data_IF_676309642591
#
_entry.id   IF_676309642591
#
_cell.length_a   1.000
_cell.length_b   1.000
_cell.length_c   1.000
_cell.angle_alpha   90.00
_cell.angle_beta   90.00
_cell.angle_gamma   90.00
#
_symmetry.space_group_name_H-M   'P 1'
#
loop_
_entity.id
_entity.type
_entity.pdbx_description
1 polymer ?
#
# COMPACT_ATOMS: atom_id res chain seq x y z
N UNK A 1 -32.50 34.42 -85.84
CA UNK A 1 -31.17 35.04 -85.12
C UNK A 1 -30.58 34.81 -84.00
N UNK A 2 -29.70 33.87 -83.47
CA UNK A 2 -28.76 33.46 -82.92
C UNK A 2 -29.10 33.92 -81.09
N UNK A 3 -29.40 32.74 -80.44
CA UNK A 3 -28.30 32.07 -79.51
C UNK A 3 -28.44 31.20 -78.70
N UNK A 4 -28.17 29.98 -78.93
CA UNK A 4 -28.02 28.75 -78.11
C UNK A 4 -27.00 29.08 -76.89
N UNK A 5 -27.05 29.29 -75.72
CA UNK A 5 -26.25 29.22 -75.13
C UNK A 5 -26.49 28.18 -74.38
N UNK A 6 -24.83 27.33 -73.96
CA UNK A 6 -24.50 25.63 -73.74
C UNK A 6 -24.92 26.17 -71.98
N UNK A 7 -25.70 25.63 -71.70
CA UNK A 7 -25.89 24.77 -70.15
C UNK A 7 -23.88 24.36 -69.66
N UNK A 8 -23.48 24.65 -69.46
CA UNK A 8 -22.37 23.96 -68.79
C UNK A 8 -22.92 22.94 -67.22
N UNK A 9 -23.29 21.75 -67.17
CA UNK A 9 -23.50 20.96 -66.38
C UNK A 9 -22.10 20.69 -65.09
N UNK A 10 -21.52 21.62 -64.24
CA UNK A 10 -20.85 21.41 -63.64
C UNK A 10 -21.22 20.38 -62.44
N UNK A 11 -20.19 19.19 -62.53
CA UNK A 11 -20.59 18.10 -61.20
C UNK A 11 -19.96 18.36 -60.65
N UNK A 12 -20.44 19.34 -59.46
CA UNK A 12 -19.62 19.43 -57.95
C UNK A 12 -19.93 17.96 -57.61
N UNK A 13 -18.52 16.99 -57.66
CA UNK A 13 -18.01 16.35 -57.13
C UNK A 13 -17.77 16.75 -55.59
N UNK A 14 -18.78 16.66 -54.23
CA UNK A 14 -19.16 16.85 -53.04
C UNK A 14 -18.78 15.25 -52.60
N UNK A 15 -17.05 15.27 -52.29
CA UNK A 15 -15.83 14.40 -51.72
C UNK A 15 -17.07 15.01 -50.01
N UNK A 16 -17.46 14.28 -49.82
CA UNK A 16 -17.78 13.56 -48.53
C UNK A 16 -16.28 13.86 -47.59
N UNK A 17 -15.96 14.78 -46.72
CA UNK A 17 -14.50 14.45 -46.16
C UNK A 17 -14.87 12.82 -45.59
N UNK A 18 -13.51 11.88 -45.54
CA UNK A 18 -13.55 10.93 -44.75
C UNK A 18 -12.97 10.99 -43.29
N UNK A 19 -14.12 11.19 -43.14
CA UNK A 19 -13.69 10.86 -41.41
C UNK A 19 -12.35 9.78 -41.26
N UNK A 20 -11.60 10.48 -40.76
CA UNK A 20 -10.30 9.36 -40.40
C UNK A 20 -10.84 9.04 -39.25
N UNK A 21 -10.88 8.07 -38.71
CA UNK A 21 -11.35 7.68 -36.92
C UNK A 21 -9.69 7.67 -36.50
N UNK A 22 -9.31 8.57 -35.23
CA UNK A 22 -8.11 8.16 -34.57
C UNK A 22 -8.09 6.35 -34.20
N UNK A 23 -6.90 5.96 -34.63
CA UNK A 23 -6.71 4.74 -33.68
C UNK A 23 -7.01 4.70 -32.69
N UNK A 24 -7.81 3.07 -31.78
CA UNK A 24 -8.39 3.19 -31.03
C UNK A 24 -7.27 1.53 -30.52
N UNK A 25 -6.60 2.15 -29.22
CA UNK A 25 -5.33 1.42 -28.16
C UNK A 25 -5.95 1.21 -27.05
N UNK A 26 -6.11 0.34 -26.87
CA UNK A 26 -6.85 -0.89 -26.10
C UNK A 26 -5.02 -1.64 -24.99
N UNK A 27 -4.74 -1.48 -23.87
CA UNK A 27 -3.63 -1.83 -22.96
C UNK A 27 -2.34 -1.76 -24.19
N UNK A 28 -2.53 -0.20 -24.72
CA UNK A 28 -0.94 -0.44 -25.68
C UNK A 28 -1.32 -0.94 -27.40
N UNK A 29 -2.25 -2.12 -27.31
CA UNK A 29 -2.42 -2.78 -28.52
C UNK A 29 -3.38 -2.20 -29.10
N UNK A 30 -3.21 -2.06 -30.25
CA UNK A 30 -4.04 -1.42 -32.09
C UNK A 30 -5.28 -2.41 -31.86
N UNK A 31 -6.50 -1.71 -31.75
CA UNK A 31 -7.55 -2.91 -31.71
C UNK A 31 -8.83 -2.55 -32.83
N UNK A 32 -8.60 -1.70 -33.47
CA UNK A 32 -9.35 -1.25 -35.21
C UNK A 32 -10.41 -2.26 -35.50
N UNK A 33 -9.74 -3.31 -35.70
CA UNK A 33 -9.81 -4.26 -36.71
C UNK A 33 -10.05 -6.04 -35.77
N UNK A 34 -9.79 -5.51 -34.33
CA UNK A 34 -9.62 -6.71 -33.22
C UNK A 34 -11.48 -6.68 -32.45
N UNK A 35 -11.80 -8.34 -32.27
CA UNK A 35 -12.97 -8.00 -31.39
C UNK A 35 -12.28 -7.97 -29.71
N UNK A 36 -13.09 -6.97 -29.12
CA UNK A 36 -13.03 -6.93 -27.43
C UNK A 36 -13.84 -7.28 -26.57
N UNK A 37 -13.52 -8.73 -26.09
CA UNK A 37 -14.48 -8.81 -25.05
C UNK A 37 -14.27 -8.58 -23.68
N UNK A 38 -14.99 -7.95 -22.72
CA UNK A 38 -14.80 -7.55 -21.52
C UNK A 38 -15.62 -8.46 -20.58
N UNK A 39 -14.84 -8.93 -19.58
CA UNK A 39 -16.01 -10.00 -18.94
C UNK A 39 -14.94 -9.91 -17.29
N UNK A 40 -15.39 -10.58 -16.06
CA UNK A 40 -15.07 -10.77 -15.00
C UNK A 40 -15.05 -12.29 -14.45
N UNK A 41 -13.97 -12.47 -13.39
CA UNK A 41 -14.24 -13.58 -13.51
C UNK A 41 -15.32 -13.89 -12.34
N UNK A 42 -15.78 -15.02 -12.56
CA UNK A 42 -16.65 -15.69 -12.19
C UNK A 42 -16.45 -16.38 -10.38
N UNK A 43 -17.50 -16.79 -9.73
CA UNK A 43 -16.80 -17.42 -8.37
C UNK A 43 -16.62 -18.94 -9.21
N UNK A 44 -15.50 -19.61 -8.82
CA UNK A 44 -14.96 -20.94 -8.68
C UNK A 44 -14.49 -20.79 -10.55
N UNK A 45 -14.12 -19.48 -10.87
CA UNK A 45 -13.74 -19.68 -12.21
C UNK A 45 -12.14 -19.69 -12.33
N UNK A 46 -11.55 -20.63 -12.77
CA UNK A 46 -10.19 -20.82 -12.81
C UNK A 46 -9.48 -19.90 -14.12
N UNK A 47 -8.25 -19.86 -14.04
CA UNK A 47 -7.19 -19.13 -15.41
C UNK A 47 -7.19 -20.14 -16.68
N UNK A 48 -6.92 -21.61 -16.22
CA UNK A 48 -7.26 -22.34 -16.97
C UNK A 48 -8.80 -22.53 -17.64
N UNK A 49 -9.67 -22.92 -16.97
CA UNK A 49 -10.87 -22.49 -16.86
C UNK A 49 -11.29 -21.51 -18.37
N UNK A 50 -11.10 -20.88 -18.07
CA UNK A 50 -11.41 -19.57 -18.67
C UNK A 50 -10.85 -19.30 -20.45
N UNK A 51 -9.25 -20.20 -20.60
CA UNK A 51 -8.76 -20.03 -21.34
C UNK A 51 -9.13 -20.68 -22.66
N UNK A 52 -9.69 -22.22 -21.43
CA UNK A 52 -9.88 -23.32 -22.45
C UNK A 52 -11.55 -23.55 -23.01
N UNK A 53 -12.14 -22.42 -22.44
CA UNK A 53 -13.41 -21.62 -23.29
C UNK A 53 -12.96 -21.27 -24.23
N UNK A 54 -12.02 -20.42 -24.34
CA UNK A 54 -11.65 -19.26 -25.37
C UNK A 54 -10.53 -20.00 -26.34
N UNK A 55 -10.94 -21.37 -26.43
CA UNK A 55 -10.11 -22.49 -27.59
C UNK A 55 -8.58 -22.28 -27.06
N UNK A 56 -7.84 -22.43 -25.97
CA UNK A 56 -6.44 -22.71 -26.12
C UNK A 56 -6.30 -24.22 -25.40
N UNK A 57 -5.84 -24.73 -25.97
CA UNK A 57 -5.04 -26.28 -25.23
C UNK A 57 -4.84 -26.38 -24.25
N UNK A 58 -4.69 -27.43 -23.75
CA UNK A 58 -4.40 -27.88 -22.38
C UNK A 58 -2.84 -28.26 -22.53
N UNK A 59 -1.89 -28.65 -23.92
CA UNK A 59 -0.60 -28.26 -23.91
C UNK A 59 -0.38 -25.99 -23.59
N UNK A 60 -0.82 -25.71 -24.57
CA UNK A 60 -0.72 -24.47 -23.93
C UNK A 60 -0.87 -23.58 -22.62
N UNK A 61 -2.14 -24.28 -22.46
CA UNK A 61 -2.57 -23.70 -20.59
C UNK A 61 -1.18 -24.17 -20.00
N UNK A 62 -0.21 -25.50 -19.85
CA UNK A 62 0.71 -25.92 -19.12
C UNK A 62 1.60 -24.70 -19.41
N UNK A 63 1.58 -24.81 -20.82
CA UNK A 63 3.06 -23.33 -20.97
C UNK A 63 2.96 -22.04 -20.45
N UNK A 64 1.83 -21.81 -20.29
CA UNK A 64 0.67 -20.44 -19.35
C UNK A 64 1.46 -20.40 -18.42
N UNK A 65 1.04 -21.43 -17.54
CA UNK A 65 1.99 -21.96 -16.02
C UNK A 65 3.18 -21.78 -15.94
N UNK A 66 3.99 -22.71 -16.51
CA UNK A 66 5.37 -22.60 -16.51
C UNK A 66 5.94 -21.01 -16.40
N UNK A 67 5.84 -20.35 -17.93
CA UNK A 67 6.28 -18.79 -18.09
C UNK A 67 5.50 -18.05 -17.02
N UNK A 68 4.76 -18.02 -16.25
CA UNK A 68 4.10 -17.15 -15.35
C UNK A 68 4.95 -17.51 -14.21
N UNK A 69 5.68 -18.45 -13.51
CA UNK A 69 6.66 -19.07 -12.88
C UNK A 69 7.49 -17.16 -12.85
N UNK A 70 7.60 -17.01 -11.27
CA UNK A 70 7.90 -15.42 -11.00
C UNK A 70 7.22 -14.01 -11.83
N UNK A 71 6.52 -14.14 -12.40
CA UNK A 71 5.67 -13.36 -12.61
C UNK A 71 3.94 -12.91 -11.92
N UNK A 72 3.77 -14.36 -12.17
CA UNK A 72 2.26 -14.52 -11.82
C UNK A 72 1.84 -15.07 -10.94
N UNK A 73 1.30 -15.54 -10.23
CA UNK A 73 0.65 -16.84 -9.16
C UNK A 73 -0.87 -17.01 -9.99
N UNK A 74 -0.87 -17.91 -11.20
CA UNK A 74 -2.35 -18.32 -12.27
C UNK A 74 -3.22 -18.83 -10.68
N UNK A 75 -3.20 -19.42 -9.78
CA UNK A 75 -4.11 -19.68 -9.09
C UNK A 75 -4.74 -18.56 -8.17
N UNK A 76 -4.10 -16.94 -8.43
CA UNK A 76 -4.83 -16.41 -7.61
C UNK A 76 -5.59 -15.26 -7.94
N UNK A 77 -5.83 -15.48 -9.82
CA UNK A 77 -7.12 -14.70 -10.22
C UNK A 77 -8.39 -14.88 -8.86
N UNK A 78 -8.79 -13.70 -8.84
CA UNK A 78 -10.11 -13.82 -7.81
C UNK A 78 -11.67 -13.28 -8.71
N UNK A 79 -12.62 -13.40 -7.96
CA UNK A 79 -13.47 -13.73 -8.19
C UNK A 79 -13.94 -11.84 -8.11
N UNK A 80 -14.95 -11.61 -9.44
CA UNK A 80 -14.98 -10.01 -9.33
C UNK A 80 -14.04 -8.90 -9.82
N UNK A 81 -12.95 -9.67 -10.36
CA UNK A 81 -11.36 -8.95 -10.77
C UNK A 81 -11.94 -9.33 -12.39
N UNK A 82 -11.57 -7.96 -13.11
CA UNK A 82 -11.90 -7.73 -14.57
C UNK A 82 -10.77 -8.56 -15.39
N UNK A 83 -11.04 -9.06 -16.59
CA UNK A 83 -10.19 -9.59 -17.70
C UNK A 83 -10.81 -8.92 -19.28
N UNK A 84 -10.03 -9.15 -19.97
CA UNK A 84 -10.59 -8.63 -21.26
C UNK A 84 -9.55 -9.68 -22.17
N UNK A 85 -10.46 -9.89 -23.08
CA UNK A 85 -10.55 -11.09 -24.47
C UNK A 85 -10.25 -9.88 -25.65
N UNK A 86 -9.03 -9.90 -26.31
CA UNK A 86 -8.27 -9.04 -27.25
C UNK A 86 -8.56 -10.36 -28.79
N UNK A 87 -9.56 -10.71 -29.30
CA UNK A 87 -9.40 -11.76 -30.31
C UNK A 87 -9.15 -11.25 -31.69
N UNK A 88 -9.01 -12.18 -32.52
CA UNK A 88 -9.08 -12.18 -34.31
C UNK A 88 -10.34 -11.78 -35.04
N UNK A 89 -10.64 -11.14 -35.84
CA UNK A 89 -12.05 -10.51 -36.21
C UNK A 89 -13.19 -11.92 -37.12
N UNK A 90 -12.29 -12.95 -37.02
CA UNK A 90 -12.21 -14.21 -37.73
C UNK A 90 -14.08 -14.89 -37.13
N UNK A 91 -13.93 -15.99 -37.63
CA UNK A 91 -15.00 -17.26 -37.67
C UNK A 91 -14.86 -17.66 -36.17
N UNK A 92 -14.24 -17.63 -35.44
CA UNK A 92 -13.73 -18.29 -34.21
C UNK A 92 -12.93 -17.88 -33.45
N UNK A 93 -12.83 -16.51 -33.55
CA UNK A 93 -12.46 -15.45 -32.54
C UNK A 93 -11.47 -15.84 -32.15
N UNK A 94 -10.38 -16.33 -32.47
CA UNK A 94 -8.76 -16.70 -32.19
C UNK A 94 -8.46 -15.84 -31.25
N UNK A 95 -7.81 -16.30 -29.80
CA UNK A 95 -7.40 -15.53 -28.69
C UNK A 95 -5.57 -14.96 -29.33
N UNK A 96 -5.67 -13.56 -29.31
CA UNK A 96 -4.73 -13.21 -29.67
C UNK A 96 -4.23 -12.67 -27.96
N UNK A 97 -4.73 -12.31 -27.14
CA UNK A 97 -4.56 -11.37 -25.81
C UNK A 97 -5.47 -11.65 -24.94
N UNK A 98 -4.88 -12.34 -23.53
CA UNK A 98 -5.71 -12.14 -22.44
C UNK A 98 -5.15 -11.56 -21.27
N UNK A 99 -5.94 -10.22 -21.01
CA UNK A 99 -5.70 -9.33 -19.65
C UNK A 99 -5.92 -9.47 -18.80
N UNK A 100 -5.59 -9.94 -17.83
CA UNK A 100 -6.20 -10.11 -16.19
C UNK A 100 -6.18 -8.75 -15.22
N UNK A 101 -6.94 -8.21 -14.95
CA UNK A 101 -6.38 -6.83 -13.85
C UNK A 101 -6.53 -7.35 -12.44
N UNK A 102 -5.17 -7.11 -11.66
CA UNK A 102 -5.07 -7.14 -10.33
C UNK A 102 -6.44 -6.30 -9.52
N UNK A 103 -6.37 -6.91 -8.36
CA UNK A 103 -7.17 -6.12 -6.95
C UNK A 103 -6.94 -4.61 -7.05
N UNK A 104 -5.16 -4.36 -7.07
CA UNK A 104 -4.60 -3.06 -6.64
C UNK A 104 -5.51 -2.10 -7.79
N UNK A 105 -6.32 -2.40 -9.03
CA UNK A 105 -6.67 -1.63 -10.29
C UNK A 105 -5.63 -1.26 -11.28
N UNK A 106 -4.64 -1.27 -10.44
CA UNK A 106 -3.08 -0.69 -11.03
C UNK A 106 -2.62 -1.32 -12.09
N UNK A 107 -1.86 -2.55 -11.89
CA UNK A 107 -1.30 -3.90 -12.60
C UNK A 107 -2.17 -4.49 -13.07
N UNK A 108 -2.07 -5.29 -14.67
CA UNK A 108 -2.39 -5.70 -15.06
C UNK A 108 -1.47 -6.96 -15.98
N UNK A 109 -1.77 -8.45 -16.05
CA UNK A 109 -0.82 -9.53 -16.79
C UNK A 109 -1.75 -9.70 -17.86
N UNK A 110 -0.66 -9.56 -18.94
CA UNK A 110 -0.79 -9.91 -20.22
C UNK A 110 -0.37 -11.09 -20.92
N UNK A 111 -1.42 -11.66 -21.02
CA UNK A 111 -0.23 -13.59 -21.56
C UNK A 111 -1.07 -13.10 -23.55
N UNK A 112 -0.07 -13.08 -24.10
CA UNK A 112 0.13 -12.70 -25.35
C UNK A 112 0.30 -13.89 -26.31
N UNK A 113 -0.49 -13.83 -27.38
CA UNK A 113 -0.57 -15.31 -27.84
C UNK A 113 0.11 -15.18 -29.82
N UNK A 114 0.11 -13.70 -30.12
CA UNK A 114 0.45 -13.63 -31.16
C UNK A 114 1.81 -14.28 -31.97
N UNK A 115 3.18 -14.22 -31.41
CA UNK A 115 4.13 -14.47 -31.47
C UNK A 115 4.61 -15.68 -30.34
N UNK A 116 3.82 -17.01 -30.41
CA UNK A 116 3.89 -17.61 -29.22
C UNK A 116 3.15 -17.47 -27.91
N UNK A 117 3.50 -18.48 -27.35
CA UNK A 117 3.08 -17.75 -26.05
C UNK A 117 4.32 -16.93 -24.99
N UNK A 118 3.57 -15.59 -24.58
CA UNK A 118 4.52 -14.88 -23.59
C UNK A 118 3.46 -14.26 -22.38
N UNK A 119 3.92 -14.18 -21.32
CA UNK A 119 3.43 -13.70 -20.28
C UNK A 119 4.10 -12.55 -19.41
N UNK A 120 3.42 -11.42 -19.18
CA UNK A 120 4.14 -10.27 -18.59
C UNK A 120 3.72 -9.67 -17.86
N UNK A 121 3.79 -8.61 -16.89
CA UNK A 121 2.85 -7.77 -16.32
C UNK A 121 3.47 -6.75 -16.28
N UNK A 122 2.49 -5.29 -16.41
CA UNK A 122 2.10 -3.99 -17.16
C UNK A 122 1.64 -3.17 -16.06
N UNK A 123 1.96 -2.06 -15.91
CA UNK A 123 0.63 -1.11 -15.39
C UNK A 123 0.37 0.06 -15.96
N UNK A 124 -1.07 0.56 -15.47
CA UNK A 124 -1.88 1.23 -15.96
C UNK A 124 -0.91 2.81 -15.59
N UNK A 125 -1.23 3.78 -16.55
CA UNK A 125 -0.70 5.01 -15.98
C UNK A 125 -2.06 5.77 -15.16
N UNK A 126 -0.93 6.34 -14.33
CA UNK A 126 -1.64 6.55 -13.01
C UNK A 126 -2.06 8.06 -13.10
N UNK A 127 -3.41 8.44 -13.76
CA UNK A 127 -2.98 10.39 -13.45
C UNK A 127 -4.03 10.38 -11.62
N UNK A 128 -2.75 11.48 -11.24
CA UNK A 128 -3.00 12.11 -10.26
C UNK A 128 -3.83 13.73 -10.21
N UNK A 129 -4.32 13.58 -8.93
CA UNK A 129 -5.42 14.94 -9.18
C UNK A 129 -5.04 15.62 -7.79
N UNK A 130 -4.67 16.61 -7.15
CA UNK A 130 -4.28 17.23 -5.59
C UNK A 130 -5.92 17.51 -5.67
N UNK A 131 -6.33 17.39 -4.33
CA UNK A 131 -7.72 17.83 -3.56
C UNK A 131 -7.12 18.30 -2.25
N UNK A 132 -8.00 19.69 -1.84
CA UNK A 132 -8.18 19.72 -0.70
C UNK A 132 -9.19 19.78 -0.03
N UNK A 133 -9.50 19.50 1.50
CA UNK A 133 -10.91 18.73 2.15
C UNK A 133 -10.79 19.43 3.29
N UNK A 134 -11.64 19.74 3.97
CA UNK A 134 -11.75 20.49 5.49
C UNK A 134 -12.96 20.11 5.85
N UNK A 135 -13.15 20.40 7.10
CA UNK A 135 -14.14 19.74 7.83
C UNK A 135 -13.90 19.77 9.42
N UNK A 136 -15.48 20.03 9.91
CA UNK A 136 -15.59 20.04 11.88
C UNK A 136 -16.08 18.91 11.86
N UNK A 137 -15.57 17.72 12.62
CA UNK A 137 -16.00 16.82 13.78
C UNK A 137 -17.05 17.44 14.34
N UNK A 138 -18.49 16.31 14.12
CA UNK A 138 -19.38 16.45 15.03
C UNK A 138 -19.92 15.17 15.48
N UNK A 139 -18.94 13.91 14.71
CA UNK A 139 -19.45 12.88 15.60
C UNK A 139 -17.68 11.67 15.51
N UNK A 140 -17.36 11.68 14.26
CA UNK A 140 -16.26 10.98 14.40
C UNK A 140 -15.24 11.56 12.79
N UNK A 141 -14.12 11.30 13.06
CA UNK A 141 -13.48 12.07 11.82
C UNK A 141 -13.97 11.18 9.86
N UNK A 142 -13.61 10.19 10.72
CA UNK A 142 -14.73 8.70 8.96
C UNK A 142 -15.91 9.51 9.01
N UNK A 143 -16.94 9.62 9.68
CA UNK A 143 -18.07 9.88 9.41
C UNK A 143 -18.20 11.25 8.64
N UNK A 144 -17.18 12.72 9.37
CA UNK A 144 -16.98 13.99 8.83
C UNK A 144 -16.62 13.94 7.00
N UNK A 145 -15.63 13.01 6.99
CA UNK A 145 -14.77 12.63 5.97
C UNK A 145 -16.05 12.01 4.51
N UNK A 146 -17.11 11.05 5.19
CA UNK A 146 -18.04 10.77 4.37
C UNK A 146 -19.27 11.59 4.24
N UNK A 147 -19.45 12.16 4.76
CA UNK A 147 -20.92 12.95 4.61
C UNK A 147 -19.92 13.90 3.58
N UNK A 148 -18.73 13.98 3.01
CA UNK A 148 -18.28 14.98 1.88
C UNK A 148 -18.31 13.71 0.87
N UNK A 149 -18.70 12.81 0.52
CA UNK A 149 -18.49 11.82 -0.38
C UNK A 149 -16.92 11.41 -0.75
N UNK A 150 -16.45 11.74 0.51
CA UNK A 150 -14.68 10.89 0.03
C UNK A 150 -14.74 10.03 0.85
N UNK A 151 -13.25 9.43 0.08
CA UNK A 151 -13.36 7.83 0.66
C UNK A 151 -12.80 7.78 1.83
N UNK A 152 -13.88 7.15 2.84
CA UNK A 152 -12.81 6.71 4.29
C UNK A 152 -11.51 6.30 4.67
N UNK A 153 -10.75 6.00 3.47
CA UNK A 153 -9.16 5.15 3.76
C UNK A 153 -8.62 7.22 3.64
N UNK A 154 -9.22 8.27 3.65
CA UNK A 154 -8.67 9.72 3.96
C UNK A 154 -8.81 9.45 5.38
N UNK A 155 -9.41 9.32 6.15
CA UNK A 155 -10.00 9.20 7.60
C UNK A 155 -8.65 8.63 8.34
N UNK A 156 -8.47 7.41 7.91
CA UNK A 156 -7.35 5.94 8.04
C UNK A 156 -5.87 6.77 8.09
N UNK A 157 -5.71 7.35 6.56
CA UNK A 157 -4.64 8.06 6.44
C UNK A 157 -3.73 9.15 7.50
N UNK A 158 -5.02 9.82 7.99
CA UNK A 158 -4.95 10.89 9.17
C UNK A 158 -4.94 10.47 10.31
N UNK A 159 -5.82 9.69 10.46
CA UNK A 159 -5.20 8.97 11.77
C UNK A 159 -3.96 8.31 11.64
N UNK A 160 -3.20 7.83 11.11
CA UNK A 160 -1.97 6.73 10.77
C UNK A 160 -0.80 8.01 10.79
N UNK A 161 -1.26 8.94 10.34
CA UNK A 161 -0.17 10.58 10.66
C UNK A 161 -0.19 11.02 11.63
N UNK A 162 -1.19 11.25 12.75
CA UNK A 162 -1.23 11.71 13.82
C UNK A 162 -1.31 10.37 15.05
N UNK A 163 -0.84 8.93 14.72
CA UNK A 163 -1.56 7.93 15.49
C UNK A 163 -0.78 8.29 16.84
N UNK A 164 0.84 8.94 16.94
CA UNK A 164 0.97 9.40 18.26
C UNK A 164 1.43 10.66 18.75
N UNK A 165 0.39 11.53 18.14
CA UNK A 165 0.34 12.84 18.40
C UNK A 165 -1.05 12.81 19.01
N UNK A 166 -1.86 12.92 18.40
CA UNK A 166 -3.47 12.85 18.74
C UNK A 166 -4.01 11.07 19.06
N UNK A 167 -4.82 11.16 20.37
CA UNK A 167 -5.43 10.11 20.83
C UNK A 167 -6.64 9.74 20.29
N UNK A 168 -7.03 9.10 18.97
CA UNK A 168 -8.55 9.23 17.66
C UNK A 168 -10.07 8.77 18.45
N UNK A 169 -9.66 8.15 19.86
CA UNK A 169 -10.37 7.77 20.89
C UNK A 169 -10.47 8.86 21.70
N UNK A 170 -10.88 10.16 21.82
CA UNK A 170 -10.69 11.23 22.50
C UNK A 170 -10.68 12.40 21.55
N UNK A 171 -11.40 12.33 20.25
CA UNK A 171 -11.20 13.16 19.29
C UNK A 171 -13.07 14.08 19.82
N UNK A 172 -12.93 15.17 20.08
CA UNK A 172 -14.63 15.94 20.59
C UNK A 172 -14.97 16.40 19.00
N UNK A 173 -16.10 17.14 19.49
CA UNK A 173 -17.09 17.62 18.57
C UNK A 173 -16.57 19.13 18.73
N UNK A 174 -16.37 19.78 17.42
CA UNK A 174 -15.94 20.91 17.29
C UNK A 174 -13.92 20.67 16.89
N UNK A 175 -13.58 19.19 16.86
CA UNK A 175 -12.56 19.13 16.30
C UNK A 175 -12.22 19.37 14.63
N UNK A 176 -11.27 19.87 14.12
CA UNK A 176 -11.17 20.47 12.60
C UNK A 176 -9.92 20.10 12.09
N UNK A 177 -10.46 19.58 10.75
CA UNK A 177 -9.03 19.07 9.94
C UNK A 177 -9.12 19.65 8.56
N UNK A 178 -7.89 20.04 8.07
CA UNK A 178 -7.71 20.29 6.50
C UNK A 178 -6.56 19.21 6.43
N UNK A 179 -6.74 18.73 5.01
CA UNK A 179 -5.96 17.74 4.25
C UNK A 179 -5.47 18.41 2.89
N UNK A 180 -4.47 18.41 2.40
CA UNK A 180 -3.94 18.33 1.10
C UNK A 180 -3.66 16.99 0.54
N UNK A 181 -3.66 16.13 -0.28
CA UNK A 181 -3.53 14.92 -0.68
C UNK A 181 -4.20 14.68 -2.57
N UNK A 182 -3.78 13.38 -2.85
CA UNK A 182 -3.54 13.27 -4.16
C UNK A 182 -5.57 12.21 -4.20
N UNK A 183 -5.92 12.28 -5.20
CA UNK A 183 -6.80 11.25 -5.44
C UNK A 183 -5.82 10.32 -6.85
N UNK A 184 -6.30 9.09 -6.91
CA UNK A 184 -5.63 8.50 -8.01
C UNK A 184 -6.52 8.02 -9.00
N UNK A 185 -6.50 7.75 -10.39
CA UNK A 185 -7.41 7.86 -11.36
C UNK A 185 -6.57 6.63 -12.26
N UNK A 186 -7.13 5.74 -12.75
CA UNK A 186 -6.56 5.17 -14.19
C UNK A 186 -7.85 5.04 -15.15
N UNK A 187 -7.70 5.50 -16.23
CA UNK A 187 -8.71 5.27 -17.41
C UNK A 187 -9.90 6.16 -16.86
N UNK A 188 -9.54 7.32 -16.00
CA UNK A 188 -10.63 8.26 -15.48
C UNK A 188 -11.48 7.96 -14.48
N UNK A 189 -11.03 6.66 -14.19
CA UNK A 189 -11.95 6.15 -12.99
C UNK A 189 -11.15 6.60 -11.63
N UNK A 190 -11.69 6.86 -10.66
CA UNK A 190 -11.25 6.54 -9.56
C UNK A 190 -10.44 5.41 -9.02
N UNK A 191 -9.53 5.55 -8.51
CA UNK A 191 -8.81 4.28 -7.72
C UNK A 191 -8.54 4.24 -6.65
N UNK A 192 -8.50 5.51 -5.95
CA UNK A 192 -8.00 5.70 -4.25
C UNK A 192 -7.39 7.07 -4.10
N UNK A 193 -7.60 6.70 -3.11
CA UNK A 193 -6.40 8.19 -2.38
C UNK A 193 -4.89 7.49 -2.26
N UNK A 194 -3.93 8.76 -2.87
CA UNK A 194 -2.80 8.86 -2.97
C UNK A 194 -2.06 9.00 -1.73
N UNK A 195 -1.15 10.01 -2.23
CA UNK A 195 -0.34 10.44 -0.89
C UNK A 195 -0.84 11.81 -0.33
N UNK A 196 -1.12 11.75 0.86
CA UNK A 196 -1.36 13.41 2.15
C UNK A 196 -0.06 14.07 1.72
N UNK A 197 -0.03 14.82 1.57
CA UNK A 197 1.11 16.25 1.57
C UNK A 197 1.38 17.01 2.68
N UNK A 198 0.04 17.25 3.26
CA UNK A 198 0.21 18.52 4.19
C UNK A 198 -1.06 17.77 4.84
N UNK A 199 -1.26 18.19 6.11
CA UNK A 199 -2.62 18.22 7.42
C UNK A 199 -2.59 19.26 8.44
N UNK A 200 -3.50 19.95 8.79
CA UNK A 200 -3.79 19.98 9.94
C UNK A 200 -4.57 19.52 10.52
N UNK A 201 -4.71 19.70 12.12
CA UNK A 201 -5.96 19.13 12.57
C UNK A 201 -5.59 19.54 13.85
N UNK A 202 -6.92 19.86 14.27
CA UNK A 202 -7.29 20.93 15.81
C UNK A 202 -7.73 20.28 16.19
N UNK A 203 -7.05 19.74 17.37
CA UNK A 203 -7.85 19.05 18.77
C UNK A 203 -7.63 19.83 19.95
N UNK A 204 -8.55 20.00 20.70
CA UNK A 204 -8.61 20.87 22.03
C UNK A 204 -8.48 21.67 21.79
N UNK A 205 -8.37 22.68 20.92
CA UNK A 205 -7.87 24.03 20.78
C UNK A 205 -6.34 24.34 20.73
N UNK A 206 -5.88 23.02 20.12
CA UNK A 206 -4.48 22.84 19.95
C UNK A 206 -3.87 22.83 18.03
N UNK A 207 -3.44 22.89 17.47
CA UNK A 207 -3.38 22.45 16.16
C UNK A 207 -2.00 22.02 15.90
N UNK A 208 -2.00 20.89 15.36
CA UNK A 208 -1.01 20.00 14.64
C UNK A 208 -1.00 19.77 13.34
N UNK A 209 0.08 19.98 12.76
CA UNK A 209 0.17 19.82 11.63
C UNK A 209 1.38 18.59 11.19
N UNK A 210 1.24 18.41 9.64
CA UNK A 210 2.05 17.25 9.53
C UNK A 210 2.11 17.77 7.93
N UNK A 211 3.46 17.70 7.62
CA UNK A 211 4.45 17.65 6.13
C UNK A 211 4.76 16.67 5.40
N UNK A 212 4.27 16.33 4.59
CA UNK A 212 5.51 15.29 4.27
C UNK A 212 6.42 15.50 3.56
N UNK A 213 7.61 14.87 3.69
CA UNK A 213 8.76 15.15 3.06
C UNK A 213 9.43 13.68 2.53
N UNK A 214 10.59 13.79 1.75
CA UNK A 214 10.90 12.59 0.64
C UNK A 214 12.32 13.24 0.64
N UNK A 215 13.31 12.61 1.27
CA UNK A 215 14.71 12.73 1.38
C UNK A 215 15.17 11.47 -0.10
N UNK A 216 16.07 12.53 -0.86
CA UNK A 216 16.92 11.50 -1.85
C UNK A 216 17.12 10.35 -1.02
N UNK A 217 16.69 9.27 -1.60
CA UNK A 217 16.86 7.67 -1.41
C UNK A 217 16.18 6.96 -0.18
N UNK A 218 15.17 8.14 0.86
CA UNK A 218 14.52 7.71 1.66
C UNK A 218 12.91 7.64 1.32
N UNK A 219 11.97 6.86 2.31
CA UNK A 219 10.95 6.72 2.59
C UNK A 219 10.28 8.03 3.12
N UNK A 220 9.22 8.94 2.02
CA UNK A 220 8.75 9.75 2.43
C UNK A 220 8.58 9.88 4.17
N UNK A 221 7.96 10.81 4.82
CA UNK A 221 7.20 10.43 6.26
C UNK A 221 6.80 12.15 6.62
N UNK A 222 6.05 12.20 7.31
CA UNK A 222 5.26 13.54 7.92
C UNK A 222 6.32 13.98 9.35
N UNK A 223 6.54 15.17 9.17
CA UNK A 223 6.98 16.00 10.23
C UNK A 223 6.05 17.30 10.84
N UNK A 224 6.41 18.05 11.50
CA UNK A 224 6.11 19.04 12.34
C UNK A 224 6.36 20.16 11.42
N UNK A 225 5.88 21.51 11.52
CA UNK A 225 6.22 22.43 11.08
C UNK A 225 7.75 23.10 11.42
N UNK A 226 8.57 22.44 12.64
CA UNK A 226 9.94 22.34 13.33
C UNK A 226 10.55 21.54 13.08
N UNK A 227 10.43 20.52 11.65
CA UNK A 227 11.11 19.03 11.53
C UNK A 227 11.13 18.51 12.64
N UNK A 228 10.31 17.98 13.22
CA UNK A 228 10.12 17.06 13.85
C UNK A 228 9.61 15.79 13.53
N UNK A 229 9.65 14.87 13.73
CA UNK A 229 9.00 13.51 13.35
C UNK A 229 7.56 13.32 13.70
N UNK A 230 6.53 13.19 13.03
CA UNK A 230 5.43 12.86 14.05
C UNK A 230 5.06 11.30 14.18
N UNK A 231 6.29 10.89 14.00
CA UNK A 231 6.25 9.10 14.16
C UNK A 231 7.30 9.50 15.76
N UNK A 232 6.58 8.23 16.97
CA UNK A 232 7.34 7.58 17.52
C UNK A 232 8.59 6.97 16.92
N UNK A 233 9.90 6.71 17.96
CA UNK A 233 11.34 5.80 17.41
C UNK A 233 10.69 4.59 17.37
N UNK A 234 9.52 4.15 18.27
CA UNK A 234 9.02 2.56 18.67
C UNK A 234 7.48 2.22 18.19
N UNK A 235 7.07 1.48 17.36
CA UNK A 235 5.23 0.89 17.37
C UNK A 235 5.25 0.66 18.57
N UNK A 236 3.99 0.65 19.35
CA UNK A 236 3.26 0.04 19.99
C UNK A 236 3.24 -1.20 20.32
N UNK A 237 3.39 -2.05 19.52
CA UNK A 237 3.13 -3.30 18.37
C UNK A 237 4.15 -4.20 17.75
N UNK A 238 4.70 -5.20 17.68
CA UNK A 238 5.07 -5.55 16.41
C UNK A 238 3.92 -6.22 15.25
N UNK A 239 3.21 -6.20 15.63
CA UNK A 239 1.11 -6.76 14.66
C UNK A 239 0.63 -5.13 14.62
N UNK A 240 -0.14 -5.08 13.76
CA UNK A 240 -1.50 -4.40 13.15
C UNK A 240 -2.54 -5.03 14.30
N UNK A 241 -2.59 -6.48 14.02
CA UNK A 241 -4.01 -6.95 15.00
C UNK A 241 -3.65 -7.98 15.93
N UNK A 242 -3.39 -8.06 17.42
CA UNK A 242 -3.17 -8.92 18.80
C UNK A 242 -3.82 -8.47 19.83
N UNK A 243 -4.03 -9.80 20.50
CA UNK A 243 -4.38 -9.50 22.29
C UNK A 243 -3.16 -10.28 22.88
N UNK A 244 -3.10 -9.13 23.84
CA UNK A 244 -0.70 -9.06 24.60
C UNK A 244 -1.76 -10.60 25.88
N UNK A 245 -1.22 -11.71 25.27
CA UNK A 245 -1.70 -13.14 26.55
C UNK A 245 -0.24 -13.01 27.85
N UNK A 246 0.80 -12.24 27.54
CA UNK A 246 1.52 -12.49 28.64
C UNK A 246 2.63 -10.92 28.90
N UNK A 247 2.73 -10.45 30.02
CA UNK A 247 3.44 -9.24 29.94
C UNK A 247 4.74 -9.13 30.37
N UNK A 248 5.54 -8.48 30.54
CA UNK A 248 7.05 -8.45 31.11
C UNK A 248 6.93 -8.98 32.30
N UNK A 249 7.48 -9.92 32.82
CA UNK A 249 7.47 -10.35 34.42
C UNK A 249 9.04 -10.79 35.00
N UNK A 250 9.51 -10.53 36.34
CA UNK A 250 10.81 -10.70 36.47
C UNK A 250 10.47 -12.06 36.92
N UNK A 251 8.91 -12.02 37.34
CA UNK A 251 9.08 -14.02 38.27
C UNK A 251 7.39 -14.35 37.60
N UNK A 252 7.20 -15.15 37.24
CA UNK A 252 5.91 -15.78 36.68
C UNK A 252 5.98 -17.52 36.61
N UNK A 253 5.16 -17.96 37.03
CA UNK A 253 4.84 -19.66 36.68
C UNK A 253 5.14 -19.92 35.19
N UNK A 254 6.13 -20.41 34.59
CA UNK A 254 6.36 -20.75 33.18
C UNK A 254 5.42 -22.04 32.71
N UNK A 255 3.89 -21.40 31.54
CA UNK A 255 3.20 -22.53 31.44
C UNK A 255 3.66 -23.91 30.87
N UNK A 256 4.90 -23.87 30.29
CA UNK A 256 5.35 -25.06 29.96
C UNK A 256 6.28 -26.00 30.82
N UNK A 257 7.06 -25.45 31.79
CA UNK A 257 7.78 -26.17 32.49
C UNK A 257 7.53 -26.07 33.77
N UNK A 258 6.14 -24.90 34.41
CA UNK A 258 5.72 -25.29 35.58
C UNK A 258 6.72 -24.40 36.56
N UNK A 259 7.79 -23.98 36.30
CA UNK A 259 8.64 -23.55 37.30
C UNK A 259 8.91 -21.98 37.29
N UNK A 260 8.90 -21.37 38.38
CA UNK A 260 9.57 -20.10 38.76
C UNK A 260 10.04 -19.09 37.45
N UNK A 261 10.16 -18.19 36.69
CA UNK A 261 11.19 -18.06 35.39
C UNK A 261 10.70 -16.40 35.01
N UNK A 262 11.58 -15.84 34.68
CA UNK A 262 11.08 -14.52 34.42
C UNK A 262 10.43 -14.54 33.18
N UNK A 263 10.15 -13.81 32.78
CA UNK A 263 9.49 -13.41 31.06
C UNK A 263 9.93 -12.30 30.57
N UNK A 264 10.97 -11.88 30.56
CA UNK A 264 11.58 -10.50 30.26
C UNK A 264 10.97 -10.30 28.30
N UNK A 265 9.69 -10.66 28.14
CA UNK A 265 9.43 -10.17 26.92
C UNK A 265 7.82 -9.75 26.85
N UNK A 266 6.83 -9.19 26.00
CA UNK A 266 5.40 -9.38 25.90
C UNK A 266 5.11 -10.41 24.76
N UNK A 267 4.01 -11.21 25.27
CA UNK A 267 3.64 -12.01 23.93
C UNK A 267 2.21 -11.30 23.66
N UNK A 268 2.32 -11.65 22.25
CA UNK A 268 1.32 -11.03 21.03
C UNK A 268 0.70 -11.99 20.59
N UNK A 269 -0.44 -12.50 21.24
CA UNK A 269 -1.38 -13.83 20.72
C UNK A 269 -1.77 -13.19 19.50
N UNK A 270 -1.89 -14.02 18.03
CA UNK A 270 -2.33 -13.95 16.67
C UNK A 270 -2.60 -14.53 16.10
N UNK A 271 -3.10 -14.97 15.03
CA UNK A 271 -3.24 -16.50 14.16
C UNK A 271 -1.56 -16.79 13.42
N UNK A 272 -2.13 -17.70 13.21
CA UNK A 272 -0.26 -17.90 12.38
C UNK A 272 -0.23 -17.57 11.05
N UNK A 273 1.11 -17.08 10.58
CA UNK A 273 1.05 -16.34 9.81
C UNK A 273 0.82 -15.18 9.20
N UNK A 274 0.26 -14.50 10.42
CA UNK A 274 0.02 -12.66 10.83
C UNK A 274 1.41 -12.43 10.34
N UNK A 275 1.41 -10.81 9.68
CA UNK A 275 3.06 -10.39 9.82
C UNK A 275 3.37 -9.59 10.67
N UNK A 276 4.60 -10.20 11.32
CA UNK A 276 5.29 -9.25 11.94
C UNK A 276 6.64 -8.09 11.42
N UNK A 277 6.07 -7.18 11.99
CA UNK A 277 6.60 -5.80 11.78
C UNK A 277 7.89 -5.65 12.77
N UNK A 278 9.10 -4.84 12.14
CA UNK A 278 9.92 -4.15 13.19
C UNK A 278 9.16 -3.10 13.72
N UNK A 279 9.40 -2.99 14.77
CA UNK A 279 8.95 -1.77 15.25
C UNK A 279 9.65 -0.32 15.35
N UNK A 280 10.93 -0.30 15.18
CA UNK A 280 11.68 0.82 14.65
C UNK A 280 12.74 0.42 13.94
N UNK A 281 13.07 1.34 12.65
CA UNK A 281 14.35 1.39 12.16
C UNK A 281 15.73 0.85 12.47
N UNK A 282 16.33 0.13 12.10
CA UNK A 282 17.15 -0.19 12.31
C UNK A 282 17.69 -1.79 11.36
N UNK A 283 19.54 -2.40 11.80
CA UNK A 283 19.53 -3.16 11.48
C UNK A 283 19.78 -4.27 11.94
N UNK A 284 19.47 -5.80 11.28
CA UNK A 284 19.50 -6.83 11.55
C UNK A 284 20.72 -7.29 12.16
N UNK A 285 20.88 -7.98 13.01
CA UNK A 285 22.18 -8.40 13.97
C UNK A 285 22.06 -10.00 13.89
N UNK A 286 20.69 -9.95 14.15
CA UNK A 286 20.27 -12.23 14.19
C UNK A 286 19.29 -12.30 13.48
N UNK A 287 19.11 -13.28 12.60
CA UNK A 287 18.05 -13.52 11.84
C UNK A 287 18.62 -15.19 11.59
N UNK A 288 17.47 -16.47 12.48
CA UNK A 288 18.51 -17.44 12.73
C UNK A 288 17.29 -18.09 13.62
N UNK A 289 17.60 -19.57 13.90
CA UNK A 289 16.60 -20.65 15.17
C UNK A 289 17.56 -21.30 16.14
N UNK A 290 16.63 -20.84 17.19
CA UNK A 290 17.63 -21.87 18.30
C UNK A 290 16.13 -22.70 19.28
N UNK A 291 16.42 -23.84 19.97
CA UNK A 291 15.52 -24.27 20.71
C UNK A 291 14.71 -23.74 21.30
N UNK A 292 14.96 -22.63 22.36
CA UNK A 292 13.96 -22.26 23.18
C UNK A 292 13.43 -20.85 22.18
N UNK A 293 14.11 -20.09 21.21
CA UNK A 293 13.66 -18.76 21.00
C UNK A 293 12.56 -19.35 19.72
N UNK A 294 12.68 -20.46 19.08
CA UNK A 294 12.30 -20.93 17.23
C UNK A 294 12.62 -20.07 16.32
N UNK A 295 12.45 -20.22 15.09
CA UNK A 295 12.49 -18.80 14.52
C UNK A 295 12.71 -17.36 15.31
N UNK A 296 13.39 -16.27 14.71
CA UNK A 296 13.60 -15.17 15.76
C UNK A 296 14.10 -13.64 14.37
N UNK A 297 14.25 -13.44 15.01
CA UNK A 297 14.90 -11.68 14.42
C UNK A 297 15.22 -11.00 15.84
N UNK A 298 16.48 -10.62 15.46
CA UNK A 298 16.78 -9.56 16.14
C UNK A 298 17.40 -8.29 15.61
N UNK A 299 16.69 -7.18 15.84
CA UNK A 299 17.32 -5.54 15.20
C UNK A 299 17.85 -4.95 16.15
N UNK A 300 19.11 -4.04 15.50
CA UNK A 300 19.47 -3.42 16.66
C UNK A 300 19.37 -1.95 15.65
N UNK A 301 18.76 -0.95 16.79
CA UNK A 301 18.16 0.28 16.12
C UNK A 301 19.01 1.33 16.37
N UNK A 302 19.98 1.26 17.12
CA UNK A 302 21.13 2.39 17.90
C UNK A 302 21.92 2.21 18.69
N UNK A 303 22.79 2.70 19.62
CA UNK A 303 23.66 2.27 20.39
C UNK A 303 23.25 1.82 21.70
N UNK A 304 21.90 2.15 21.93
CA UNK A 304 21.24 1.95 23.14
C UNK A 304 19.85 1.08 23.05
N UNK A 305 18.90 0.84 21.74
CA UNK A 305 17.83 0.31 21.89
C UNK A 305 18.57 -1.11 20.77
N UNK A 306 17.70 -2.43 21.39
CA UNK A 306 17.46 -3.28 20.29
C UNK A 306 15.90 -3.96 20.63
N UNK A 307 15.86 -4.50 19.28
CA UNK A 307 14.58 -5.38 19.72
C UNK A 307 14.76 -6.74 18.76
N UNK A 308 13.49 -7.64 20.06
CA UNK A 308 13.90 -9.04 19.27
C UNK A 308 12.26 -9.95 19.30
N UNK A 309 12.20 -10.49 18.50
CA UNK A 309 10.95 -11.00 17.59
C UNK A 309 10.96 -12.74 17.67
N UNK A 310 10.18 -13.46 18.43
CA UNK A 310 10.52 -14.99 18.66
C UNK A 310 9.47 -15.74 17.90
N UNK A 311 9.37 -16.96 18.18
CA UNK A 311 8.54 -17.88 17.69
C UNK A 311 7.97 -18.01 16.15
N UNK A 312 8.59 -17.35 14.82
CA UNK A 312 8.15 -17.13 13.80
C UNK A 312 7.63 -18.86 13.79
N UNK A 313 6.90 -18.67 12.47
CA UNK A 313 6.41 -19.72 11.76
C UNK A 313 7.84 -19.84 10.51
N UNK A 314 8.28 -18.61 10.24
CA UNK A 314 9.13 -18.55 8.99
C UNK A 314 9.88 -16.65 9.31
N UNK A 315 10.69 -16.92 8.59
CA UNK A 315 11.52 -15.88 8.77
C UNK A 315 11.03 -15.17 7.22
N UNK A 316 10.94 -13.79 7.10
CA UNK A 316 10.40 -13.36 5.45
C UNK A 316 11.61 -12.87 4.82
N UNK A 317 11.70 -13.62 3.62
CA UNK A 317 12.53 -13.86 2.58
C UNK A 317 13.55 -12.39 2.49
N UNK A 318 14.74 -12.21 2.37
CA UNK A 318 15.94 -11.47 2.08
C UNK A 318 15.77 -10.72 4.06
N UNK A 319 15.33 -11.10 5.08
CA UNK A 319 15.96 -10.52 6.23
C UNK A 319 16.55 -11.62 6.81
N UNK A 320 17.87 -11.11 6.84
CA UNK A 320 19.33 -12.16 6.95
C UNK A 320 20.32 -10.78 7.84
N UNK A 321 21.52 -11.12 8.29
CA UNK A 321 22.23 -10.24 9.26
C UNK A 321 22.88 -9.46 8.29
N UNK A 322 22.87 -8.29 8.85
CA UNK A 322 23.38 -6.79 8.38
C UNK A 322 22.40 -6.37 7.30
N UNK A 323 20.91 -6.83 6.96
CA UNK A 323 19.81 -6.10 6.15
C UNK A 323 19.60 -4.27 7.31
N UNK A 324 19.29 -3.80 6.34
CA UNK A 324 19.06 -2.41 7.36
C UNK A 324 17.49 -2.98 6.39
N UNK A 325 16.68 -2.62 7.92
CA UNK A 325 14.82 -2.57 7.71
C UNK A 325 14.20 -1.29 8.47
N UNK A 326 13.43 -0.82 7.82
CA UNK A 326 12.73 0.27 8.13
C UNK A 326 11.71 -0.03 9.33
N UNK A 327 11.13 0.78 10.04
CA UNK A 327 9.80 0.69 11.22
C UNK A 327 8.46 0.27 10.37
N UNK A 328 7.98 -0.69 10.61
CA UNK A 328 6.67 -1.21 10.22
C UNK A 328 7.21 -2.57 9.13
N UNK A 329 8.47 -2.22 8.58
CA UNK A 329 8.91 -3.50 7.47
C UNK A 329 8.38 -4.70 8.13
N UNK A 330 8.07 -5.66 7.34
CA UNK A 330 7.77 -6.97 7.64
C UNK A 330 9.06 -7.91 7.98
N UNK A 331 9.26 -8.71 8.73
CA UNK A 331 10.44 -9.29 9.07
C UNK A 331 9.86 -10.99 9.25
N UNK A 332 8.76 -11.41 9.73
CA UNK A 332 8.32 -12.43 9.47
C UNK A 332 7.29 -12.49 9.85
N UNK A 333 6.72 -14.04 10.19
CA UNK A 333 5.61 -14.40 10.22
C UNK A 333 4.97 -15.37 11.61
N UNK A 334 3.96 -14.78 12.61
CA UNK A 334 3.55 -15.12 13.81
C UNK A 334 3.56 -16.65 13.70
N UNK A 335 3.89 -17.75 14.65
CA UNK A 335 4.15 -18.96 14.50
C UNK A 335 4.36 -19.13 16.29
N UNK A 336 4.61 -20.70 16.34
CA UNK A 336 4.85 -21.62 17.55
C UNK A 336 6.02 -22.60 17.51
N UNK A 337 7.03 -21.74 17.12
CA UNK A 337 7.81 -21.72 16.83
C UNK A 337 9.31 -22.36 17.94
N UNK A 338 10.06 -23.75 18.64
CA UNK A 338 10.53 -23.59 19.75
C UNK A 338 9.82 -23.49 21.25
N UNK A 339 10.14 -23.18 22.34
CA UNK A 339 9.35 -23.21 23.35
C UNK A 339 8.31 -22.34 23.54
N UNK A 340 7.30 -22.81 22.79
CA UNK A 340 5.86 -21.89 22.84
C UNK A 340 4.53 -22.73 22.55
N UNK A 341 3.73 -22.36 23.37
CA UNK A 341 2.07 -22.72 23.63
C UNK A 341 1.01 -22.49 22.85
N UNK A 342 1.40 -22.02 22.13
CA UNK A 342 0.62 -21.43 20.91
C UNK A 342 0.65 -20.66 19.94
N UNK A 343 0.58 -20.51 18.85
CA UNK A 343 0.70 -19.12 17.50
C UNK A 343 1.08 -17.55 18.99
N UNK A 344 2.02 -16.90 18.82
CA UNK A 344 2.07 -15.78 19.21
C UNK A 344 3.84 -15.20 18.99
N UNK A 345 3.71 -13.84 18.59
CA UNK A 345 5.59 -13.63 18.68
C UNK A 345 5.40 -12.92 20.50
N UNK A 346 6.74 -13.66 20.52
CA UNK A 346 6.86 -13.02 21.58
C UNK A 346 8.26 -11.97 21.36
N UNK A 347 8.00 -10.85 22.59
CA UNK A 347 8.28 -9.13 21.53
C UNK A 347 9.58 -8.99 22.99
N UNK A 348 10.74 -8.72 22.57
CA UNK A 348 11.63 -8.62 23.67
C UNK A 348 12.26 -6.68 23.33
N UNK A 349 12.33 -5.82 24.31
CA UNK A 349 13.19 -5.03 24.25
C UNK A 349 14.60 -4.60 25.01
N UNK A 350 15.13 -4.27 24.41
CA UNK A 350 16.39 -4.03 24.94
C UNK A 350 17.13 -2.42 25.14
N UNK A 351 17.20 -1.96 26.29
CA UNK A 351 18.00 -0.62 26.46
C UNK A 351 18.93 -1.12 27.24
N UNK A 352 20.28 -0.49 26.71
CA UNK A 352 21.66 -0.52 27.02
C UNK A 352 22.00 -2.29 27.44
N UNK A 353 22.14 -3.44 26.43
CA UNK A 353 22.49 -4.74 26.62
C UNK A 353 21.22 -5.67 27.52
N UNK A 354 20.33 -4.78 28.34
CA UNK A 354 19.88 -5.42 29.62
C UNK A 354 17.92 -5.44 28.65
N UNK A 355 17.17 -6.58 29.12
CA UNK A 355 15.93 -6.71 28.67
C UNK A 355 15.43 -5.70 29.36
N UNK A 356 13.96 -5.05 29.05
CA UNK A 356 13.61 -4.19 30.02
C UNK A 356 11.66 -3.95 29.27
N UNK A 357 10.95 -3.60 30.32
CA UNK A 357 9.48 -3.52 29.72
C UNK A 357 9.44 -2.45 28.46
N UNK A 358 8.79 -2.64 27.75
CA UNK A 358 8.78 -1.08 26.75
C UNK A 358 7.65 -0.73 27.41
N UNK A 359 6.54 -1.36 27.83
CA UNK A 359 5.54 0.00 28.69
C UNK A 359 5.58 0.49 29.55
N UNK A 360 6.71 0.53 30.05
CA UNK A 360 7.57 1.22 31.31
C UNK A 360 9.05 2.14 30.94
N UNK A 361 9.16 2.22 29.45
CA UNK A 361 10.01 3.22 28.83
C UNK A 361 9.63 4.35 28.75
N UNK A 362 9.98 5.42 28.72
CA UNK A 362 10.02 6.62 27.69
C UNK A 362 10.23 6.92 26.99
N UNK A 363 10.17 6.64 25.87
CA UNK A 363 10.50 6.63 24.86
C UNK A 363 10.76 7.63 23.94
N UNK A 364 12.36 7.91 23.21
CA UNK A 364 12.31 9.13 22.48
C UNK A 364 11.43 9.50 21.61
N UNK A 365 11.04 10.74 20.88
CA UNK A 365 10.32 10.91 19.50
C UNK A 365 11.33 10.37 18.80
N UNK A 366 10.58 9.80 17.15
CA UNK A 366 11.35 9.68 16.37
C UNK A 366 12.33 10.76 15.87
N UNK A 367 13.46 10.37 15.05
CA UNK A 367 14.34 11.47 14.63
C UNK A 367 13.85 12.52 13.46
N UNK A 368 14.16 13.54 14.18
CA UNK A 368 13.90 15.19 13.51
C UNK A 368 14.36 14.67 11.63
N UNK A 369 14.17 15.77 11.05
CA UNK A 369 14.90 15.96 9.72
C UNK A 369 16.24 15.93 9.98
N UNK A 370 17.18 15.63 9.17
CA UNK A 370 18.57 15.46 9.35
C UNK A 370 18.85 17.40 9.12
N UNK A 371 19.52 17.07 9.50
CA UNK A 371 20.25 18.88 9.56
C UNK A 371 20.91 19.60 7.91
N UNK A 372 21.14 18.53 7.11
CA UNK A 372 21.91 18.59 5.65
C UNK A 372 20.55 18.69 4.92
N UNK A 373 18.90 18.01 5.52
CA UNK A 373 17.73 18.75 4.31
C UNK A 373 17.07 19.41 4.79
N UNK A 374 17.20 20.27 6.57
CA UNK A 374 16.81 21.14 7.14
C UNK A 374 15.99 22.46 6.75
N UNK A 375 17.14 23.06 5.64
CA UNK A 375 16.73 24.40 5.11
C UNK A 375 15.88 23.74 3.47
N UNK A 376 15.87 22.85 2.80
CA UNK A 376 15.02 22.34 1.92
C UNK A 376 13.68 21.92 2.23
N UNK A 377 13.78 21.25 3.44
CA UNK A 377 12.33 21.41 4.07
C UNK A 377 11.53 22.51 4.61
N UNK A 378 12.23 23.13 5.22
CA UNK A 378 11.62 24.48 5.59
C UNK A 378 11.35 25.38 4.09
N UNK A 379 11.64 25.10 2.88
CA UNK A 379 11.49 25.78 1.64
C UNK A 379 10.34 25.26 1.40
N UNK A 380 10.25 24.44 1.07
CA UNK A 380 9.02 23.10 0.80
C UNK A 380 7.80 23.85 1.89
N UNK A 381 8.07 24.08 3.07
CA UNK A 381 7.12 24.42 3.83
C UNK A 381 6.12 25.84 3.63
N UNK A 382 7.08 26.42 2.66
CA UNK A 382 6.97 27.97 2.36
C UNK A 382 5.77 28.11 1.14
N UNK A 383 5.85 26.65 0.41
CA UNK A 383 5.34 26.48 -0.69
C UNK A 383 3.64 25.67 -0.70
N UNK A 384 3.92 24.74 0.56
CA UNK A 384 2.90 23.76 1.55
C UNK A 384 2.05 24.82 2.18
N UNK A 385 2.74 26.19 2.76
CA UNK A 385 1.67 26.25 4.09
C UNK A 385 0.61 27.66 3.33
N UNK A 386 -0.45 27.21 3.87
CA UNK A 386 -1.69 28.27 3.33
C UNK A 386 -0.88 30.01 3.60
N UNK A 387 -0.95 30.44 2.65
CA UNK A 387 -0.63 31.88 2.27
C UNK A 387 -0.63 32.83 3.91
N UNK A 388 -0.13 33.53 4.43
CA UNK A 388 -0.54 34.54 5.10
C UNK A 388 -2.00 35.73 4.92
N UNK A 389 -2.00 35.48 4.02
CA UNK A 389 -2.91 36.44 2.87
C UNK A 389 -4.65 35.33 2.69
N UNK A 390 -4.45 34.37 3.05
CA UNK A 390 -5.64 33.10 3.59
C UNK A 390 -6.16 33.07 4.72
N UNK A 391 -4.89 33.33 5.85
CA UNK A 391 -5.24 33.86 7.27
C UNK A 391 -6.34 34.90 8.04
N UNK A 392 -5.94 35.88 6.74
CA UNK A 392 -6.84 37.40 6.95
C UNK A 392 -8.37 37.13 6.50
N UNK A 393 -8.69 36.28 5.58
CA UNK A 393 -9.75 35.71 5.31
C UNK A 393 -10.94 34.88 5.58
N UNK A 394 -10.60 34.24 7.21
CA UNK A 394 -11.10 33.65 8.19
C UNK A 394 -11.25 34.41 9.40
N UNK A 395 -11.23 35.61 9.03
CA UNK A 395 -11.64 36.21 10.74
C UNK A 395 -12.92 36.90 10.13
#
# INVERSE_FOLDING_TARGET
IYSLLEKDHEFEKKSSPVEISEPKYLYGILVDTLTVINDTVNEGQTLGGILYYNHIDHPQIAEIVNKSKGIFDVRTINSGNPYTLICNNDSIQSLLYFIYELSDKITYVVLDFTNGTKVYKQKHEVLTRLKLSSGIINSSLSESIEGQGISPVLSQKISEIYAWTIDFFKIQKGDSYKVYYENNYVNGKYIGIGRVFASEFMHKNENFYAFYYEDKGNYGEHFDEKGKTLRKAFLKAPLNFYRISSRYSKNRKHPVTGQWKGHFGTDYAAPKGTPIMTTASGTIVTASYTRNNGNYVKVRHNSTYSTQYLHMSKIKKGIKKGVYVKQGDIIGYVGSTGLATGPHVCYRFWKNNKQVDPYKQKLPPGDPISDENRDEYMTCLLYTSPSPRDRQKSR
#
